data_IF_412626215015
#
_entry.id   IF_412626215015
#
_cell.length_a   1.000
_cell.length_b   1.000
_cell.length_c   1.000
_cell.angle_alpha   90.00
_cell.angle_beta   90.00
_cell.angle_gamma   90.00
#
_symmetry.space_group_name_H-M   'P 1'
#
loop_
_entity.id
_entity.type
_entity.pdbx_description
1 polymer ?
#
# COMPACT_ATOMS: atom_id res chain seq x y z
N UNK A 1 29.80 32.27 11.94
CA UNK A 1 29.29 30.86 12.66
C UNK A 1 28.28 30.44 12.12
N UNK A 2 27.79 29.74 11.33
CA UNK A 2 26.37 29.69 11.24
C UNK A 2 25.41 28.98 12.16
N UNK A 3 24.37 29.81 12.90
CA UNK A 3 23.92 29.04 13.59
C UNK A 3 23.05 28.14 13.12
N UNK A 4 22.87 26.54 13.60
CA UNK A 4 22.45 25.95 12.76
C UNK A 4 20.85 25.98 13.05
N UNK A 5 19.62 25.97 12.50
CA UNK A 5 18.58 25.89 13.08
C UNK A 5 18.31 24.59 13.80
N UNK A 6 18.03 24.38 14.99
CA UNK A 6 17.29 23.50 15.61
C UNK A 6 16.48 22.89 15.05
N UNK A 7 16.63 21.36 14.40
CA UNK A 7 16.03 20.79 13.77
C UNK A 7 15.02 19.80 14.88
N UNK A 8 14.21 19.50 14.65
CA UNK A 8 13.40 18.63 15.38
C UNK A 8 13.97 17.52 16.18
N UNK A 9 14.20 17.47 17.12
CA UNK A 9 15.05 16.56 17.89
C UNK A 9 14.63 15.22 17.45
N UNK A 10 15.25 13.88 17.92
CA UNK A 10 14.63 12.55 17.26
C UNK A 10 14.00 12.05 18.01
N UNK A 11 13.68 12.63 19.22
CA UNK A 11 12.55 12.12 19.61
C UNK A 11 11.10 12.55 19.13
N UNK A 12 10.76 13.93 18.53
CA UNK A 12 9.90 14.31 18.09
C UNK A 12 9.93 13.65 16.97
N UNK A 13 10.77 13.25 15.95
CA UNK A 13 11.02 12.85 14.45
C UNK A 13 10.49 11.40 14.93
N UNK A 14 10.79 10.16 15.72
CA UNK A 14 10.70 9.08 16.58
C UNK A 14 8.70 9.06 16.77
N UNK A 15 8.29 10.09 17.13
CA UNK A 15 6.97 10.29 17.50
C UNK A 15 6.31 10.47 16.55
N UNK A 16 6.34 11.06 15.67
CA UNK A 16 5.86 11.21 14.11
C UNK A 16 6.11 9.85 13.47
N UNK A 17 6.96 9.29 13.47
CA UNK A 17 7.10 8.16 12.35
C UNK A 17 6.38 6.99 13.41
N UNK A 18 6.48 6.83 14.09
CA UNK A 18 6.00 5.73 15.14
C UNK A 18 4.39 5.69 16.00
N UNK A 19 4.02 6.86 15.95
CA UNK A 19 2.71 7.19 16.35
C UNK A 19 1.30 7.57 15.70
N UNK A 20 0.92 6.45 14.94
CA UNK A 20 -0.47 5.96 14.24
C UNK A 20 -1.44 7.58 14.47
N UNK A 21 -1.28 8.32 15.63
CA UNK A 21 -2.35 9.11 16.11
C UNK A 21 -1.71 10.46 16.12
N UNK A 22 -0.48 10.82 15.56
CA UNK A 22 -0.05 12.43 15.68
C UNK A 22 -0.05 12.56 13.70
N UNK A 23 -0.80 13.77 13.85
CA UNK A 23 -0.40 14.21 12.32
C UNK A 23 0.74 15.21 12.49
N UNK A 24 1.85 14.65 11.43
CA UNK A 24 3.43 15.25 11.33
C UNK A 24 2.62 16.88 11.16
N UNK A 25 3.79 17.33 11.36
CA UNK A 25 3.40 18.98 10.71
C UNK A 25 4.40 19.16 9.27
N UNK A 26 4.65 19.95 8.16
CA UNK A 26 4.96 19.95 7.08
C UNK A 26 6.39 19.82 7.01
N UNK A 27 7.56 21.00 8.67
CA UNK A 27 8.93 20.76 8.41
C UNK A 27 9.09 18.96 8.88
N UNK A 28 8.55 18.56 9.46
CA UNK A 28 8.41 17.39 10.13
C UNK A 28 8.50 16.08 9.09
N UNK A 29 7.41 16.12 8.51
CA UNK A 29 7.23 15.91 6.92
C UNK A 29 8.14 15.76 6.28
N UNK A 30 8.80 17.04 5.69
CA UNK A 30 9.84 17.24 4.98
C UNK A 30 11.53 17.08 5.39
N UNK A 31 11.44 16.78 6.71
CA UNK A 31 13.18 16.43 7.17
C UNK A 31 12.82 14.43 7.31
N UNK A 32 11.88 14.24 7.56
CA UNK A 32 11.41 12.75 7.24
C UNK A 32 11.79 12.05 5.89
N UNK A 33 11.08 12.74 4.96
CA UNK A 33 11.20 12.36 3.39
C UNK A 33 12.78 12.86 3.41
N UNK A 34 13.30 13.81 3.36
CA UNK A 34 14.86 13.85 3.06
C UNK A 34 15.79 12.71 3.47
N UNK A 35 15.51 12.28 5.29
CA UNK A 35 16.22 11.24 5.64
C UNK A 35 16.15 9.92 4.93
N UNK A 36 14.63 9.27 4.24
CA UNK A 36 14.47 8.78 3.74
C UNK A 36 14.65 8.55 2.55
N UNK A 37 15.24 9.39 1.49
CA UNK A 37 15.74 9.79 0.27
C UNK A 37 17.15 9.58 0.61
N UNK A 38 17.76 9.87 1.61
CA UNK A 38 19.47 9.79 1.52
C UNK A 38 19.48 8.20 2.40
N UNK A 39 18.55 7.72 2.71
CA UNK A 39 18.69 6.36 3.32
C UNK A 39 18.29 5.22 2.04
N UNK A 40 17.56 5.68 1.68
CA UNK A 40 16.54 4.68 1.02
C UNK A 40 16.16 5.38 -0.36
N UNK A 41 17.54 5.82 -1.48
CA UNK A 41 16.90 6.59 -2.47
C UNK A 41 16.32 5.95 -3.16
N UNK A 42 15.23 6.35 -4.18
CA UNK A 42 14.46 6.16 -5.28
C UNK A 42 15.28 5.53 -6.57
N UNK A 43 15.27 4.12 -6.86
CA UNK A 43 16.33 3.18 -7.69
C UNK A 43 16.31 4.27 -9.13
N UNK A 44 14.43 4.51 -9.56
CA UNK A 44 13.74 5.12 -10.34
C UNK A 44 14.51 6.83 -10.80
N UNK A 45 14.72 6.35 -12.41
CA UNK A 45 15.08 7.63 -13.19
C UNK A 45 14.21 9.44 -12.76
N UNK A 46 14.48 9.99 -12.16
CA UNK A 46 13.96 11.36 -12.19
C UNK A 46 13.05 11.85 -13.29
N UNK A 47 13.39 11.86 -13.91
CA UNK A 47 12.22 12.18 -15.27
C UNK A 47 11.51 11.18 -16.32
N UNK A 48 11.51 9.88 -15.11
CA UNK A 48 10.00 9.37 -14.89
C UNK A 48 9.12 9.52 -14.25
N UNK A 49 9.72 9.73 -12.35
CA UNK A 49 9.26 10.51 -11.70
C UNK A 49 8.47 12.03 -11.83
N UNK A 50 8.85 12.59 -12.67
CA UNK A 50 7.99 13.68 -13.28
C UNK A 50 6.95 13.24 -13.98
N UNK A 51 6.79 11.70 -14.78
CA UNK A 51 6.00 11.70 -15.38
C UNK A 51 4.39 11.18 -14.71
N UNK A 52 4.78 10.50 -13.26
CA UNK A 52 4.23 10.71 -12.50
C UNK A 52 3.20 11.74 -11.79
N UNK A 53 4.12 12.99 -11.64
CA UNK A 53 3.94 14.07 -11.35
C UNK A 53 3.16 14.69 -12.15
N UNK A 54 3.18 14.34 -13.23
CA UNK A 54 2.72 15.02 -14.31
C UNK A 54 1.16 13.89 -14.49
N UNK A 55 1.38 12.91 -14.60
CA UNK A 55 -0.24 12.28 -14.67
C UNK A 55 -0.83 12.60 -13.23
N UNK A 56 -0.30 12.52 -12.33
CA UNK A 56 -1.37 12.65 -10.82
C UNK A 56 -1.78 14.10 -11.06
N UNK A 57 -1.54 15.19 -11.46
CA UNK A 57 -1.92 16.91 -12.15
C UNK A 57 -3.04 16.80 -13.01
N UNK A 58 -2.47 15.99 -14.04
CA UNK A 58 -4.03 15.77 -14.90
C UNK A 58 -5.31 14.73 -14.49
N UNK A 59 -4.67 13.96 -13.33
CA UNK A 59 -5.73 13.20 -12.30
C UNK A 59 -6.37 14.14 -11.89
N UNK A 60 -5.53 14.96 -11.21
CA UNK A 60 -6.27 15.81 -9.76
C UNK A 60 -7.46 17.10 -10.34
N UNK A 61 -7.22 17.55 -11.81
CA UNK A 61 -7.79 18.79 -12.06
C UNK A 61 -8.88 17.99 -13.34
N UNK A 62 -9.48 16.90 -13.03
CA UNK A 62 -10.43 15.71 -13.67
C UNK A 62 -11.67 16.63 -13.86
N UNK A 63 -12.17 16.91 -15.26
CA UNK A 63 -13.37 17.25 -15.57
C UNK A 63 -13.43 17.89 -16.68
N UNK A 64 -12.58 18.79 -17.86
CA UNK A 64 -12.34 18.94 -18.51
C UNK A 64 -11.95 18.06 -19.95
N UNK A 65 -12.40 17.91 -20.89
CA UNK A 65 -12.12 17.45 -22.13
C UNK A 65 -10.76 17.17 -22.71
N UNK A 66 -10.52 18.21 -22.42
CA UNK A 66 -9.26 18.10 -22.84
C UNK A 66 -7.89 17.36 -21.96
N UNK A 67 -8.22 17.49 -20.44
CA UNK A 67 -7.37 16.72 -19.65
C UNK A 67 -7.69 15.18 -20.46
N UNK A 68 -8.87 14.70 -20.86
CA UNK A 68 -9.19 12.96 -21.01
C UNK A 68 -8.70 12.72 -21.91
N UNK A 69 -8.40 13.99 -22.95
CA UNK A 69 -7.83 13.61 -24.05
C UNK A 69 -5.97 13.68 -24.03
N UNK A 70 -5.48 14.58 -22.84
CA UNK A 70 -3.83 14.27 -22.49
C UNK A 70 -3.48 13.22 -22.01
N UNK A 71 -4.45 12.63 -21.12
CA UNK A 71 -4.21 11.48 -20.73
C UNK A 71 -4.28 9.84 -21.39
N UNK A 72 -4.95 10.00 -22.67
CA UNK A 72 -5.21 9.01 -23.47
C UNK A 72 -3.39 9.66 -24.47
N UNK A 73 -3.17 10.32 -24.92
CA UNK A 73 -2.20 10.89 -25.41
C UNK A 73 -0.86 10.77 -24.38
N UNK A 74 -0.75 10.86 -23.32
CA UNK A 74 0.22 10.36 -22.14
C UNK A 74 0.47 8.45 -22.78
N UNK A 75 -1.38 8.19 -22.54
CA UNK A 75 -0.86 6.28 -22.48
C UNK A 75 -0.15 5.91 -23.78
N UNK A 76 -0.60 6.77 -24.73
CA UNK A 76 -0.10 6.11 -25.89
C UNK A 76 1.39 6.55 -26.35
N UNK A 77 1.97 7.57 -25.32
CA UNK A 77 3.25 7.63 -25.12
C UNK A 77 4.16 6.57 -25.11
N UNK A 78 3.02 6.11 -23.96
CA UNK A 78 4.12 5.43 -22.96
C UNK A 78 3.70 3.81 -23.22
N UNK A 79 3.11 3.65 -24.40
CA UNK A 79 3.00 2.28 -25.33
C UNK A 79 4.01 1.96 -25.84
N UNK A 80 3.86 3.36 -26.75
CA UNK A 80 5.30 3.40 -27.60
C UNK A 80 6.71 3.10 -26.74
N UNK A 81 6.81 3.55 -25.86
CA UNK A 81 7.95 4.35 -25.21
C UNK A 81 8.11 2.28 -25.46
N UNK A 82 7.51 1.90 -24.63
CA UNK A 82 7.31 0.37 -23.98
C UNK A 82 7.07 -0.62 -25.42
N UNK A 83 6.98 -0.28 -26.37
CA UNK A 83 7.83 -1.26 -27.21
C UNK A 83 9.02 -0.88 -27.67
N UNK A 84 9.71 0.19 -27.39
CA UNK A 84 11.23 0.36 -27.79
C UNK A 84 11.80 -0.68 -27.34
N UNK A 85 12.20 -1.66 -28.06
CA UNK A 85 13.25 -2.68 -27.35
C UNK A 85 14.84 -1.96 -26.71
N UNK A 86 15.36 -2.35 -25.97
CA UNK A 86 16.79 -2.20 -25.67
C UNK A 86 16.75 -1.16 -24.20
N UNK A 87 15.72 -0.89 -23.83
CA UNK A 87 15.32 -0.22 -22.36
C UNK A 87 15.73 -0.88 -21.06
N UNK A 88 16.44 0.40 -20.66
CA UNK A 88 17.08 0.01 -19.38
C UNK A 88 15.46 -0.55 -18.67
N UNK A 89 16.08 -2.24 -17.76
CA UNK A 89 15.10 -2.76 -16.88
C UNK A 89 13.77 -1.72 -16.23
N UNK A 90 14.89 -0.34 -14.93
CA UNK A 90 14.29 -0.17 -14.01
C UNK A 90 13.39 0.99 -14.78
N UNK A 91 13.62 1.24 -16.00
CA UNK A 91 13.44 2.79 -16.71
C UNK A 91 11.94 1.81 -17.43
N UNK A 92 12.18 0.88 -17.52
CA UNK A 92 10.68 -0.22 -18.24
C UNK A 92 9.71 -0.62 -17.02
N UNK A 93 9.81 -1.18 -16.25
CA UNK A 93 9.63 -1.40 -14.79
C UNK A 93 8.86 -0.20 -14.01
N UNK A 94 9.32 0.72 -14.64
CA UNK A 94 8.57 2.47 -13.75
C UNK A 94 7.59 2.71 -14.72
N UNK A 95 7.91 2.89 -16.28
CA UNK A 95 6.75 3.49 -17.13
C UNK A 95 5.91 1.84 -17.24
N UNK A 96 6.05 0.74 -16.85
CA UNK A 96 4.76 -0.45 -16.72
C UNK A 96 3.79 -0.24 -15.56
N UNK A 97 4.53 0.57 -14.45
CA UNK A 97 3.68 0.76 -13.29
C UNK A 97 2.48 2.49 -13.11
N UNK A 98 3.42 3.13 -14.24
CA UNK A 98 2.21 4.49 -14.34
C UNK A 98 1.31 4.01 -15.45
N UNK A 99 1.73 2.96 -16.30
CA UNK A 99 0.41 2.36 -16.96
C UNK A 99 -0.40 1.50 -16.19
N UNK A 100 -0.01 0.71 -15.48
CA UNK A 100 -0.85 0.05 -14.14
C UNK A 100 -1.89 1.20 -13.57
N UNK A 101 -1.26 2.44 -12.90
CA UNK A 101 -2.18 3.19 -12.37
C UNK A 101 -2.95 3.69 -13.11
N UNK A 102 -2.55 4.28 -14.36
CA UNK A 102 -3.80 4.58 -15.30
C UNK A 102 -4.92 3.92 -16.05
N UNK A 103 -4.27 2.64 -15.80
CA UNK A 103 -5.22 1.85 -16.42
C UNK A 103 -6.50 1.38 -15.20
N UNK A 104 -5.59 1.41 -14.01
CA UNK A 104 -6.77 1.28 -12.65
C UNK A 104 -7.52 2.06 -12.26
N UNK A 105 -7.01 3.23 -12.74
CA UNK A 105 -8.05 4.48 -12.67
C UNK A 105 -9.31 4.34 -13.90
N UNK A 106 -8.81 4.18 -14.79
CA UNK A 106 -9.74 3.44 -15.75
C UNK A 106 -10.86 2.36 -15.57
N UNK A 107 -10.33 1.43 -14.98
CA UNK A 107 -11.31 0.34 -13.94
C UNK A 107 -12.22 1.32 -13.18
N UNK A 108 -11.68 1.90 -12.59
CA UNK A 108 -12.56 2.42 -11.66
C UNK A 108 -13.77 3.40 -12.35
N UNK A 109 -13.13 4.27 -12.96
CA UNK A 109 -14.20 5.05 -13.98
C UNK A 109 -15.74 4.06 -15.25
N UNK A 110 -14.56 3.01 -14.87
CA UNK A 110 -15.59 2.11 -16.20
C UNK A 110 -16.52 1.47 -15.19
N UNK A 111 -16.33 1.50 -13.71
CA UNK A 111 -16.85 0.36 -13.34
C UNK A 111 -17.82 1.75 -12.62
N UNK A 112 -17.52 2.61 -12.37
CA UNK A 112 -18.91 3.70 -11.82
C UNK A 112 -19.54 4.27 -12.65
N UNK A 113 -19.87 3.61 -14.28
CA UNK A 113 -20.45 4.24 -15.56
C UNK A 113 -21.19 2.41 -15.84
N UNK A 114 -20.84 1.79 -14.61
CA UNK A 114 -21.60 -0.18 -14.56
C UNK A 114 -21.24 -0.50 -16.38
N UNK A 115 -20.03 0.03 -17.19
CA UNK A 115 -19.41 -0.75 -18.11
C UNK A 115 -18.34 -2.10 -18.30
N UNK A 116 -18.67 -2.99 -17.36
CA UNK A 116 -18.44 -4.26 -17.02
C UNK A 116 -17.08 -4.54 -17.91
N UNK A 117 -17.00 -5.22 -18.71
CA UNK A 117 -16.78 -5.59 -20.61
C UNK A 117 -15.22 -4.63 -20.57
N UNK A 118 -15.75 -3.27 -20.47
CA UNK A 118 -14.02 -2.63 -20.22
C UNK A 118 -13.47 -2.69 -19.27
N UNK A 119 -14.20 -2.35 -17.73
CA UNK A 119 -13.78 -2.57 -16.37
C UNK A 119 -12.61 -3.93 -16.42
N UNK A 120 -13.57 -4.63 -16.96
CA UNK A 120 -12.48 -6.27 -16.93
C UNK A 120 -11.27 -6.31 -17.66
N UNK A 121 -11.73 -5.46 -18.92
CA UNK A 121 -10.36 -5.18 -20.23
C UNK A 121 -8.89 -4.71 -19.26
N UNK A 122 -9.63 -3.67 -18.73
CA UNK A 122 -8.54 -2.42 -17.85
C UNK A 122 -8.26 -2.89 -16.65
N UNK A 123 -8.84 -4.40 -15.73
CA UNK A 123 -8.21 -4.04 -14.71
C UNK A 123 -7.32 -5.64 -15.23
N UNK A 124 -7.87 -6.60 -16.37
CA UNK A 124 -7.04 -7.47 -16.76
C UNK A 124 -5.34 -6.65 -17.45
N UNK A 125 -5.31 -5.54 -18.36
CA UNK A 125 -4.29 -4.94 -18.58
C UNK A 125 -3.47 -4.07 -17.16
N UNK A 126 -4.10 -3.14 -16.27
CA UNK A 126 -3.35 -3.09 -15.45
C UNK A 126 -3.12 -4.40 -14.72
N UNK A 127 -2.85 -5.21 -14.24
CA UNK A 127 -2.58 -6.54 -13.92
C UNK A 127 -1.31 -7.02 -14.43
N UNK A 128 -1.13 -6.95 -16.09
CA UNK A 128 -0.52 -7.79 -16.44
C UNK A 128 0.62 -6.21 -16.35
N UNK A 129 0.21 -4.66 -16.60
CA UNK A 129 1.53 -4.08 -16.16
C UNK A 129 2.39 -4.41 -15.32
N UNK A 130 1.72 -4.31 -13.93
CA UNK A 130 2.40 -4.67 -12.36
C UNK A 130 2.66 -5.20 -12.55
N UNK A 131 2.68 -6.58 -12.84
CA UNK A 131 2.76 -7.81 -13.04
C UNK A 131 4.38 -8.04 -14.12
N UNK A 132 4.71 -7.87 -14.84
CA UNK A 132 5.30 -7.22 -15.56
C UNK A 132 6.22 -6.17 -14.96
N UNK A 133 5.94 -4.86 -14.66
CA UNK A 133 6.80 -4.62 -13.40
C UNK A 133 7.54 -4.82 -12.43
N UNK A 134 6.85 -5.69 -11.54
CA UNK A 134 7.37 -6.53 -10.59
C UNK A 134 8.31 -7.59 -11.14
N UNK A 135 7.87 -8.29 -12.44
CA UNK A 135 8.97 -9.26 -12.58
C UNK A 135 9.75 -9.07 -13.06
N UNK A 136 10.26 -7.55 -14.03
CA UNK A 136 11.64 -7.21 -14.54
C UNK A 136 12.64 -6.43 -13.02
N UNK A 137 11.89 -6.00 -12.32
CA UNK A 137 12.59 -5.20 -11.09
C UNK A 137 12.83 -6.48 -10.05
N UNK A 138 12.39 -7.50 -9.93
CA UNK A 138 12.83 -8.67 -9.04
C UNK A 138 13.63 -9.99 -9.79
N UNK A 139 13.70 -9.44 -11.51
CA UNK A 139 14.71 -10.32 -11.96
C UNK A 139 15.67 -9.61 -12.46
N UNK A 140 16.00 -8.42 -12.36
CA UNK A 140 16.58 -7.14 -12.32
C UNK A 140 17.61 -6.78 -11.04
N UNK A 141 17.10 -7.78 -9.91
CA UNK A 141 17.28 -7.47 -8.35
C UNK A 141 17.22 -6.02 -7.86
N UNK A 142 16.47 -5.29 -7.92
CA UNK A 142 16.57 -3.84 -7.87
C UNK A 142 15.13 -3.65 -6.89
N UNK A 143 14.31 -4.37 -6.87
CA UNK A 143 13.47 -3.94 -6.13
C UNK A 143 13.26 -4.16 -4.95
N UNK A 144 13.70 -3.25 -4.09
CA UNK A 144 13.42 -3.62 -2.13
C UNK A 144 12.07 -4.11 -1.84
N UNK A 145 11.80 -4.57 -0.69
CA UNK A 145 10.66 -5.28 -0.44
C UNK A 145 9.23 -4.40 0.05
N UNK A 146 9.60 -2.55 0.11
CA UNK A 146 8.69 -1.94 0.20
C UNK A 146 8.09 -1.94 -1.50
N UNK A 147 8.85 -1.54 -2.52
CA UNK A 147 8.58 -1.88 -4.22
C UNK A 147 7.85 -2.80 -3.71
N UNK A 148 8.47 -4.29 -4.02
CA UNK A 148 7.61 -5.21 -4.37
C UNK A 148 6.55 -5.40 -3.52
N UNK A 149 6.21 -4.94 -2.24
CA UNK A 149 4.94 -4.81 -1.34
C UNK A 149 3.84 -3.86 -2.08
N UNK A 150 4.40 -2.75 -2.72
CA UNK A 150 3.55 -2.05 -3.41
C UNK A 150 2.57 -2.66 -4.56
N UNK A 151 3.87 -3.22 -5.38
CA UNK A 151 3.25 -3.65 -6.73
C UNK A 151 2.03 -5.01 -6.47
N UNK A 152 2.54 -5.73 -5.52
CA UNK A 152 1.26 -6.70 -5.00
C UNK A 152 0.30 -5.96 -4.75
N UNK A 153 0.50 -4.74 -4.15
CA UNK A 153 -1.03 -4.65 -3.18
C UNK A 153 -1.75 -3.68 -4.19
N UNK A 154 -0.49 -3.02 -5.24
CA UNK A 154 -1.26 -2.37 -6.62
C UNK A 154 -2.13 -3.65 -7.71
N UNK A 155 -1.60 -4.90 -7.34
CA UNK A 155 -1.84 -5.97 -8.23
C UNK A 155 -3.09 -6.54 -7.57
N UNK A 156 -3.06 -6.98 -6.18
CA UNK A 156 -4.70 -7.35 -5.21
C UNK A 156 -5.21 -5.84 -5.59
N UNK A 157 -5.48 -4.75 -5.23
CA UNK A 157 -6.48 -3.49 -5.96
C UNK A 157 -7.23 -3.62 -6.69
N UNK A 158 -6.27 -4.12 -7.80
CA UNK A 158 -7.59 -4.34 -9.23
C UNK A 158 -8.23 -5.40 -8.83
N UNK A 159 -7.80 -6.83 -8.28
CA UNK A 159 -8.88 -7.55 -8.20
C UNK A 159 -10.17 -6.71 -7.57
N UNK A 160 -10.04 -6.45 -5.90
CA UNK A 160 -10.38 -5.60 -5.26
C UNK A 160 -11.65 -4.43 -5.84
N UNK A 161 -10.99 -3.87 -6.14
CA UNK A 161 -11.94 -2.87 -7.09
C UNK A 161 -12.60 -2.92 -7.96
N UNK A 162 -12.21 -4.31 -8.94
CA UNK A 162 -13.22 -4.65 -10.32
C UNK A 162 -14.37 -5.16 -9.34
N UNK A 163 -14.37 -5.88 -7.60
CA UNK A 163 -15.88 -6.60 -7.54
C UNK A 163 -16.76 -5.80 -7.13
N UNK A 164 -17.79 -6.04 -8.17
CA UNK A 164 -19.12 -4.98 -7.80
C UNK A 164 -19.71 -4.98 -6.41
N UNK A 165 -19.70 -5.29 -5.48
CA UNK A 165 -20.01 -5.53 -3.91
C UNK A 165 -18.78 -5.75 -3.02
N UNK A 166 -18.00 -4.56 -2.29
CA UNK A 166 -17.71 -4.62 -0.96
C UNK A 166 -17.92 -5.98 0.15
N UNK A 167 -17.16 -6.70 0.33
CA UNK A 167 -16.81 -7.58 0.97
C UNK A 167 -17.56 -9.13 -0.19
N UNK A 168 -17.56 -9.13 -1.00
CA UNK A 168 -17.48 -10.32 -2.13
C UNK A 168 -16.55 -10.75 -2.42
N UNK A 169 -15.61 -10.39 -2.46
CA UNK A 169 -14.35 -10.84 -2.96
C UNK A 169 -13.52 -11.98 -2.49
N UNK A 170 -14.02 -11.79 -0.87
CA UNK A 170 -14.00 -13.47 -0.60
C UNK A 170 -14.55 -15.02 -1.22
N UNK A 171 -15.56 -14.72 -1.87
CA UNK A 171 -15.97 -15.57 -2.43
C UNK A 171 -15.87 -15.35 -3.79
N UNK A 172 -15.22 -14.50 -4.55
CA UNK A 172 -14.04 -14.31 -6.03
C UNK A 172 -13.08 -15.07 -5.75
N UNK A 173 -13.61 -16.18 -6.61
CA UNK A 173 -12.21 -17.37 -6.52
C UNK A 173 -10.56 -17.01 -7.42
N UNK A 174 -10.86 -15.74 -8.19
CA UNK A 174 -10.19 -15.19 -9.03
C UNK A 174 -9.24 -14.29 -8.24
N UNK A 175 -9.98 -13.74 -6.88
CA UNK A 175 -9.21 -12.90 -6.00
C UNK A 175 -8.40 -13.47 -5.26
N UNK A 176 -9.29 -14.79 -4.82
CA UNK A 176 -8.38 -15.87 -4.15
C UNK A 176 -7.44 -16.45 -4.39
N UNK A 177 -7.71 -17.08 -5.68
CA UNK A 177 -6.23 -17.62 -6.31
C UNK A 177 -4.79 -16.52 -6.32
N UNK A 178 -5.09 -15.57 -6.77
CA UNK A 178 -4.52 -14.11 -6.60
C UNK A 178 -3.65 -14.51 -4.93
N UNK A 179 -4.85 -13.74 -4.21
CA UNK A 179 -3.97 -14.14 -2.38
C UNK A 179 -3.42 -14.82 -2.27
N UNK A 180 -3.33 -16.19 -2.65
CA UNK A 180 -2.80 -17.35 -2.09
C UNK A 180 -1.77 -17.71 -3.02
N UNK A 181 -1.31 -17.39 -4.22
CA UNK A 181 -0.63 -17.90 -4.84
C UNK A 181 0.33 -16.37 -5.12
N UNK A 182 -0.04 -15.35 -4.62
CA UNK A 182 1.48 -14.40 -4.37
C UNK A 182 1.48 -14.60 -2.71
N UNK A 183 1.61 -15.02 -2.11
CA UNK A 183 1.70 -15.38 -0.92
C UNK A 183 1.81 -13.94 -0.20
N UNK A 184 0.33 -13.28 -0.08
CA UNK A 184 0.32 -11.81 -0.11
C UNK A 184 0.46 -11.67 1.87
N UNK A 185 -0.28 -12.69 2.74
CA UNK A 185 0.22 -12.57 3.71
C UNK A 185 1.81 -12.50 4.15
N UNK A 186 2.43 -13.84 3.96
CA UNK A 186 3.43 -14.28 4.09
C UNK A 186 4.33 -13.17 3.74
N UNK A 187 4.26 -12.58 2.40
CA UNK A 187 5.04 -11.14 1.80
C UNK A 187 4.81 -10.13 2.98
N UNK A 188 3.69 -10.02 3.43
CA UNK A 188 3.60 -8.71 4.19
C UNK A 188 3.99 -9.08 5.61
N UNK A 189 4.23 -10.47 6.00
CA UNK A 189 4.76 -10.19 7.53
C UNK A 189 6.67 -10.29 6.66
N UNK A 190 6.95 -10.42 5.94
CA UNK A 190 8.53 -10.19 5.79
C UNK A 190 8.88 -9.00 5.92
N UNK A 191 7.76 -8.16 5.00
CA UNK A 191 8.03 -6.42 5.08
C UNK A 191 7.95 -5.93 6.61
N UNK A 192 6.89 -6.98 7.58
CA UNK A 192 7.24 -6.14 8.71
C UNK A 192 8.16 -6.09 9.63
N UNK A 193 8.79 -7.70 9.17
CA UNK A 193 9.77 -8.24 9.96
C UNK A 193 11.24 -6.84 10.06
N UNK A 194 11.52 -6.37 8.66
CA UNK A 194 12.54 -5.63 8.37
C UNK A 194 11.91 -4.06 9.16
N UNK A 195 10.63 -3.67 8.57
CA UNK A 195 9.74 -2.09 9.19
C UNK A 195 8.48 -2.11 9.84
N UNK A 196 8.98 -2.75 11.43
CA UNK A 196 7.85 -3.00 12.20
C UNK A 196 7.04 -2.03 12.21
N UNK A 197 7.19 -0.55 12.44
CA UNK A 197 6.41 0.46 12.51
C UNK A 197 5.55 0.51 11.88
N UNK A 198 5.90 0.22 10.84
CA UNK A 198 4.75 0.35 9.02
C UNK A 198 3.34 -0.11 9.74
N UNK A 199 2.37 0.66 10.81
CA UNK A 199 1.24 0.26 11.15
C UNK A 199 0.00 -0.07 10.04
N UNK A 200 0.16 0.61 8.93
CA UNK A 200 -0.45 0.67 7.94
C UNK A 200 -0.86 -0.44 7.30
N UNK A 201 0.61 -0.95 6.90
CA UNK A 201 0.63 -2.46 6.57
C UNK A 201 0.52 -3.34 7.02
N UNK A 202 0.69 -3.19 8.73
CA UNK A 202 0.31 -4.75 9.92
C UNK A 202 -1.57 -4.47 10.00
N UNK A 203 -2.09 -3.08 9.87
CA UNK A 203 -3.17 -2.99 9.78
C UNK A 203 -3.79 -3.86 8.70
N UNK A 204 -4.00 -3.50 7.32
CA UNK A 204 -3.98 -4.05 5.93
C UNK A 204 -3.83 -5.49 6.21
N UNK A 205 -2.20 -6.27 6.82
CA UNK A 205 -2.28 -7.64 7.47
C UNK A 205 -3.17 -8.50 7.93
N UNK A 206 -3.95 -7.47 8.96
CA UNK A 206 -4.92 -7.96 10.31
C UNK A 206 -6.64 -7.97 9.25
N UNK A 207 -6.66 -7.12 8.60
CA UNK A 207 -7.86 -6.70 7.80
C UNK A 207 -8.25 -7.69 6.49
N UNK A 208 -6.42 -8.52 6.10
CA UNK A 208 -6.97 -9.72 5.18
C UNK A 208 -7.07 -11.20 5.75
N UNK A 209 -6.39 -11.09 7.05
CA UNK A 209 -6.00 -11.64 7.88
C UNK A 209 -7.47 -12.40 8.14
N UNK A 210 -8.28 -11.38 8.67
CA UNK A 210 -9.69 -11.38 9.22
C UNK A 210 -10.78 -11.80 8.23
N UNK A 211 -10.76 -11.56 6.82
CA UNK A 211 -11.53 -11.75 5.85
C UNK A 211 -11.04 -12.99 5.50
N UNK A 212 -10.46 -13.39 5.80
CA UNK A 212 -9.55 -15.48 5.26
C UNK A 212 -10.24 -15.66 6.51
N UNK A 213 -10.56 -15.53 7.60
CA UNK A 213 -10.88 -16.86 8.65
C UNK A 213 -9.67 -16.98 9.30
N UNK A 214 -8.47 -16.46 9.37
CA UNK A 214 -7.17 -16.85 9.95
C UNK A 214 -6.92 -16.42 10.95
N UNK A 215 -7.15 -17.15 12.13
CA UNK A 215 -6.95 -17.00 13.70
C UNK A 215 -5.33 -16.24 13.78
N UNK A 216 -4.16 -17.59 13.43
CA UNK A 216 -2.94 -17.12 13.31
C UNK A 216 -2.37 -16.06 12.98
N UNK A 217 -2.80 -15.33 11.55
CA UNK A 217 -2.60 -13.98 11.07
C UNK A 217 -3.10 -13.06 11.62
N UNK A 218 -4.43 -13.12 12.28
CA UNK A 218 -4.79 -12.59 12.77
C UNK A 218 -4.25 -12.01 14.46
N UNK A 219 -3.62 -12.76 15.09
CA UNK A 219 -2.99 -12.50 16.41
C UNK A 219 -1.49 -12.16 15.89
N UNK A 220 -0.68 -12.58 14.77
CA UNK A 220 0.44 -11.86 14.55
C UNK A 220 0.00 -9.92 14.21
N UNK A 221 -1.15 -10.00 12.90
CA UNK A 221 -0.45 -8.64 12.68
C UNK A 221 -1.39 -7.33 13.58
N UNK A 222 -2.38 -8.21 14.73
CA UNK A 222 -2.47 -7.75 15.83
C UNK A 222 -1.55 -7.42 16.87
N UNK A 223 -0.98 -8.28 17.18
CA UNK A 223 0.73 -8.22 17.84
C UNK A 223 1.53 -7.23 17.13
N UNK A 224 1.30 -7.29 15.92
CA UNK A 224 2.51 -6.03 14.91
C UNK A 224 1.81 -4.88 15.54
N UNK A 225 0.28 -4.62 15.39
CA UNK A 225 -0.49 -3.10 15.73
C UNK A 225 0.06 -2.72 17.25
N UNK A 226 0.26 -2.99 17.72
CA UNK A 226 -0.21 -3.37 19.41
C UNK A 226 1.76 -3.00 19.90
N UNK A 227 2.50 -3.24 19.12
CA UNK A 227 4.10 -3.22 19.69
C UNK A 227 3.88 -1.97 19.34
N UNK A 228 3.45 -1.23 17.81
CA UNK A 228 3.22 0.38 17.48
C UNK A 228 2.85 0.97 18.32
N UNK A 229 1.84 0.70 19.12
CA UNK A 229 0.68 1.49 20.06
C UNK A 229 -0.04 0.57 20.72
N UNK A 230 -0.11 0.38 22.04
CA UNK A 230 -1.12 0.14 22.75
C UNK A 230 -2.67 0.67 22.56
N UNK A 231 -2.74 1.47 22.22
CA UNK A 231 -4.20 1.91 21.39
C UNK A 231 -4.99 1.25 20.89
N UNK A 232 -4.31 0.12 20.09
CA UNK A 232 -5.09 -0.70 19.43
C UNK A 232 -5.75 -1.85 19.77
N UNK A 233 -5.72 -1.71 20.88
CA UNK A 233 -6.40 -2.46 21.71
C UNK A 233 -7.55 -2.02 22.13
N UNK A 234 -7.75 -0.62 21.87
CA UNK A 234 -9.35 -0.19 21.93
C UNK A 234 -9.97 -0.10 20.72
N UNK A 235 -11.02 -0.86 20.28
CA UNK A 235 -11.65 -1.07 18.82
C UNK A 235 -11.99 -0.03 18.29
N UNK A 236 -12.28 1.05 19.59
CA UNK A 236 -13.03 2.53 18.70
C UNK A 236 -11.63 3.48 18.65
N UNK A 237 -10.42 2.94 19.12
CA UNK A 237 -9.47 3.92 18.71
C UNK A 237 -9.35 4.42 17.19
N UNK A 238 -9.17 5.40 16.85
CA UNK A 238 -9.04 6.34 15.59
C UNK A 238 -7.60 6.93 15.08
N UNK A 239 -6.89 6.09 14.29
CA UNK A 239 -5.25 6.12 13.54
C UNK A 239 -5.55 7.08 12.40
N UNK A 240 -4.59 7.96 12.87
CA UNK A 240 -4.91 9.26 11.65
C UNK A 240 -5.06 8.95 10.17
N UNK A 241 -5.99 9.27 9.33
CA UNK A 241 -6.44 9.10 7.97
C UNK A 241 -7.16 7.65 7.65
N UNK A 242 -7.07 6.89 8.77
CA UNK A 242 -7.79 5.49 9.02
C UNK A 242 -9.11 5.29 9.98
N UNK A 243 -10.02 4.84 9.59
CA UNK A 243 -11.23 4.22 10.30
C UNK A 243 -10.75 3.51 11.61
N UNK A 244 -11.27 3.61 12.62
CA UNK A 244 -11.47 2.92 14.02
C UNK A 244 -11.55 1.08 13.42
N UNK A 245 -10.75 0.12 14.15
CA UNK A 245 -11.16 -1.34 13.89
C UNK A 245 -12.16 -1.58 13.95
N UNK A 246 -12.72 -1.16 14.73
CA UNK A 246 -14.61 -1.20 15.50
C UNK A 246 -15.33 -1.20 14.55
N UNK A 247 -15.22 -0.06 13.59
CA UNK A 247 -16.32 0.63 12.55
C UNK A 247 -16.34 0.19 11.35
N UNK A 248 -15.20 -1.43 10.67
CA UNK A 248 -15.05 -1.15 9.71
C UNK A 248 -15.29 -3.22 9.32
N UNK A 249 -16.44 -3.44 8.50
CA UNK A 249 -17.27 -4.78 8.14
C UNK A 249 -15.68 -5.45 8.04
N UNK A 250 -14.93 -4.94 7.66
CA UNK A 250 -13.79 -6.12 7.51
C UNK A 250 -12.84 -7.05 8.38
N UNK A 251 -13.15 -6.36 10.06
CA UNK A 251 -12.41 -6.91 11.01
C UNK A 251 -13.45 -7.70 12.08
N UNK A 252 -15.07 -7.35 11.56
CA UNK A 252 -16.13 -8.51 12.26
C UNK A 252 -15.42 -9.60 12.61
N UNK A 253 -14.74 -10.75 11.61
CA UNK A 253 -14.86 -11.90 11.90
C UNK A 253 -13.54 -11.76 13.22
N UNK A 254 -12.33 -11.49 12.96
CA UNK A 254 -11.13 -10.99 13.66
C UNK A 254 -11.82 -10.82 15.57
N UNK A 255 -12.58 -9.70 15.39
CA UNK A 255 -13.07 -9.28 16.90
C UNK A 255 -13.79 -10.42 17.32
N UNK A 256 -15.05 -10.96 16.76
CA UNK A 256 -16.01 -12.02 17.37
C UNK A 256 -15.06 -13.10 17.76
N UNK A 257 -14.21 -13.58 17.10
CA UNK A 257 -13.59 -15.29 16.93
C UNK A 257 -12.37 -15.08 17.54
N UNK A 258 -11.45 -13.84 17.50
CA UNK A 258 -10.09 -14.29 18.13
C UNK A 258 -9.27 -13.20 18.91
N UNK A 259 -10.28 -11.79 19.14
CA UNK A 259 -9.51 -10.98 19.65
C UNK A 259 -10.87 -10.56 20.46
N UNK A 260 -11.16 -11.25 20.94
CA UNK A 260 -11.79 -11.13 22.71
C UNK A 260 -11.42 -10.22 23.32
N UNK A 261 -11.65 -9.52 24.36
CA UNK A 261 -11.51 -8.64 25.48
C UNK A 261 -10.50 -9.58 26.06
N UNK A 262 -10.50 -11.03 26.54
CA UNK A 262 -9.65 -11.56 26.96
C UNK A 262 -8.74 -12.00 26.60
N UNK A 263 -8.60 -11.90 25.16
CA UNK A 263 -7.45 -12.70 24.43
C UNK A 263 -6.55 -10.86 24.23
N UNK A 264 -7.34 -9.84 23.76
CA UNK A 264 -6.62 -8.99 23.69
C UNK A 264 -5.70 -8.01 24.84
N UNK A 265 -6.47 -8.31 26.23
CA UNK A 265 -5.69 -8.39 27.40
C UNK A 265 -4.27 -9.27 27.37
N UNK A 266 -4.47 -10.55 27.40
CA UNK A 266 -3.56 -11.69 27.37
C UNK A 266 -2.47 -10.95 26.31
N UNK A 267 -2.18 -10.65 25.25
CA UNK A 267 -2.15 -10.08 24.07
C UNK A 267 -1.34 -8.94 24.44
N UNK A 268 -1.91 -8.12 25.19
CA UNK A 268 -0.77 -6.82 25.59
C UNK A 268 -0.06 -6.91 26.48
N UNK A 269 -0.55 -7.99 27.48
CA UNK A 269 0.61 -8.57 28.58
C UNK A 269 1.66 -9.29 28.14
N UNK A 270 1.59 -10.06 26.87
CA UNK A 270 2.56 -10.66 26.47
C UNK A 270 3.79 -9.95 25.05
N UNK A 271 3.11 -9.05 24.82
CA UNK A 271 3.85 -7.83 24.51
C UNK A 271 4.69 -7.01 25.44
N UNK A 272 4.38 -6.75 26.33
CA UNK A 272 4.70 -5.86 27.66
C UNK A 272 6.01 -6.29 27.96
N UNK A 273 5.95 -7.68 28.24
CA UNK A 273 6.89 -8.99 28.61
C UNK A 273 8.43 -8.75 27.74
N UNK A 274 7.92 -9.05 26.07
CA UNK A 274 9.02 -8.51 25.26
C UNK A 274 9.67 -7.52 25.24
N UNK A 275 9.39 -6.75 25.53
CA UNK A 275 9.21 -5.24 25.31
C UNK A 275 10.91 -5.11 26.62
N UNK A 276 10.87 -5.49 27.91
CA UNK A 276 11.21 -6.09 28.97
C UNK A 276 13.22 -6.36 28.18
N UNK A 277 13.42 -6.93 27.51
CA UNK A 277 14.20 -8.22 27.28
C UNK A 277 15.39 -7.45 25.97
N UNK A 278 15.92 -6.16 26.47
CA UNK A 278 16.61 -5.72 25.53
C UNK A 278 17.57 -4.65 26.51
#
# INVERSE_FOLDING_TARGET
MAQYEAGPDIKTLKANYLHPHHKPNKNTVDIINALHEREFPNPFPAALEGMFDLYEDLHRRNGDLSQEENIERLELFLRHELSIAGREPVGSARLLWLLGDMLFDRCLGARKRNQDPRMLAYRGEAIQAYQSALDILEQAQLANLVIRYKLRQNILACYLNASKRLGVWTKDPETLGYFHESCFLARTKELLAEEPFQWSIARNGLRFASLLENAEEVIYFFVCLLKVSVRFADFDYQPYQAPAIGRSKDFVWARENVLTDERVCSLIDESKLKGKSK
#
